data_IF_818291937390
#
_entry.id   IF_818291937390
#
_cell.length_a   1.000
_cell.length_b   1.000
_cell.length_c   1.000
_cell.angle_alpha   90.00
_cell.angle_beta   90.00
_cell.angle_gamma   90.00
#
_symmetry.space_group_name_H-M   'P 1'
#
loop_
_entity.id
_entity.type
_entity.pdbx_description
1 polymer ?
#
# COMPACT_ATOMS: atom_id res chain seq x y z
N UNK A 1 -14.35 27.62 5.58
CA UNK A 1 -14.98 28.10 4.05
C UNK A 1 -13.92 27.55 3.44
N UNK A 2 -14.58 27.06 2.50
CA UNK A 2 -13.92 25.77 1.56
C UNK A 2 -12.22 26.56 0.65
N UNK A 3 -11.65 26.01 0.97
CA UNK A 3 -10.45 26.35 -0.09
C UNK A 3 -10.00 25.56 -1.43
N UNK A 4 -11.14 25.52 -1.87
CA UNK A 4 -11.41 24.38 -2.94
C UNK A 4 -11.61 25.06 -4.00
N UNK A 5 -11.89 26.39 -4.51
CA UNK A 5 -12.31 26.92 -5.41
C UNK A 5 -10.55 27.42 -6.43
N UNK A 6 -10.41 28.01 -5.05
CA UNK A 6 -8.12 28.38 -5.33
C UNK A 6 -7.64 27.45 -5.64
N UNK A 7 -7.98 26.67 -4.92
CA UNK A 7 -7.04 25.43 -5.43
C UNK A 7 -7.23 24.52 -6.77
N UNK A 8 -8.53 24.57 -7.18
CA UNK A 8 -8.72 24.08 -8.77
C UNK A 8 -8.43 24.97 -8.95
N UNK A 9 -8.26 26.42 -9.67
CA UNK A 9 -7.87 27.74 -10.10
C UNK A 9 -6.44 26.95 -10.52
N UNK A 10 -5.97 26.83 -9.26
CA UNK A 10 -4.28 26.90 -9.20
C UNK A 10 -3.82 25.56 -9.74
N UNK A 11 -4.65 24.51 -9.52
CA UNK A 11 -4.51 23.31 -9.95
C UNK A 11 -4.41 23.39 -11.91
N UNK A 12 -5.40 23.83 -12.68
CA UNK A 12 -5.86 24.15 -13.99
C UNK A 12 -5.04 24.69 -14.71
N UNK A 13 -4.48 25.97 -13.95
CA UNK A 13 -3.36 26.67 -13.88
C UNK A 13 -1.74 26.39 -13.88
N UNK A 14 -1.99 25.11 -12.88
CA UNK A 14 -0.70 24.85 -13.38
C UNK A 14 -0.60 23.54 -14.86
N UNK A 15 -1.97 22.90 -14.73
CA UNK A 15 -1.92 21.80 -16.11
C UNK A 15 -1.99 22.79 -17.29
N UNK A 16 -2.33 24.01 -17.17
CA UNK A 16 -1.79 24.59 -18.56
C UNK A 16 -0.58 25.09 -18.92
N UNK A 17 0.45 25.22 -17.73
CA UNK A 17 1.84 25.52 -18.04
C UNK A 17 2.25 24.04 -18.41
N UNK A 18 2.21 23.12 -18.59
CA UNK A 18 2.67 21.98 -19.06
C UNK A 18 2.72 21.99 -20.78
N UNK A 19 3.91 21.36 -21.38
CA UNK A 19 3.34 21.36 -22.85
C UNK A 19 2.47 20.32 -23.30
N UNK A 20 2.39 20.20 -24.63
CA UNK A 20 1.08 20.12 -25.75
C UNK A 20 1.60 18.46 -24.94
N UNK A 21 2.22 18.00 -25.31
CA UNK A 21 2.64 16.60 -25.11
C UNK A 21 2.62 16.15 -23.58
N UNK A 22 2.76 16.47 -22.67
CA UNK A 22 2.75 16.43 -21.01
C UNK A 22 1.11 16.40 -21.42
N UNK A 23 0.48 17.59 -21.34
CA UNK A 23 -1.47 17.51 -21.11
C UNK A 23 -1.77 16.41 -21.78
N UNK A 24 -1.56 15.94 -23.33
CA UNK A 24 -1.67 14.57 -23.89
C UNK A 24 -1.61 13.81 -23.47
N UNK A 25 -0.48 13.65 -22.92
CA UNK A 25 -0.26 12.22 -22.28
C UNK A 25 -0.66 11.97 -20.80
N UNK A 26 -1.10 13.25 -20.21
CA UNK A 26 -1.61 12.81 -18.64
C UNK A 26 -3.11 12.76 -19.36
N UNK A 27 -3.81 13.60 -20.01
CA UNK A 27 -5.36 13.48 -20.44
C UNK A 27 -5.48 11.96 -20.89
N UNK A 28 -4.57 11.26 -21.81
CA UNK A 28 -4.55 10.08 -22.65
C UNK A 28 -4.23 8.79 -21.27
N UNK A 29 -3.37 9.30 -20.40
CA UNK A 29 -3.50 8.23 -19.26
C UNK A 29 -4.83 8.14 -18.39
N UNK A 30 -5.32 9.50 -17.97
CA UNK A 30 -6.14 9.43 -16.85
C UNK A 30 -7.65 9.15 -17.79
N UNK A 31 -7.82 8.86 -19.22
CA UNK A 31 -8.48 7.89 -19.75
C UNK A 31 -8.54 6.44 -19.68
N UNK A 32 -7.36 5.92 -19.79
CA UNK A 32 -7.35 4.26 -19.81
C UNK A 32 -7.25 4.30 -18.59
N UNK A 33 -7.20 4.68 -17.42
CA UNK A 33 -7.41 4.39 -15.96
C UNK A 33 -8.39 4.65 -15.65
N UNK A 34 -9.52 5.63 -16.51
CA UNK A 34 -10.95 6.05 -16.04
C UNK A 34 -11.85 4.34 -16.56
N UNK A 35 -10.81 4.03 -17.54
CA UNK A 35 -11.89 2.81 -18.36
C UNK A 35 -11.29 1.56 -17.35
N UNK A 36 -10.12 1.22 -16.87
CA UNK A 36 -9.45 0.38 -15.72
C UNK A 36 -9.72 0.62 -14.62
N UNK A 37 -10.48 1.92 -14.24
CA UNK A 37 -11.32 1.83 -13.12
C UNK A 37 -12.80 1.40 -12.93
N UNK A 38 -13.49 1.68 -13.88
CA UNK A 38 -14.50 2.31 -14.22
C UNK A 38 -15.49 0.60 -14.70
N UNK A 39 -14.66 0.37 -15.79
CA UNK A 39 -15.49 -0.81 -16.99
C UNK A 39 -15.60 0.12 -18.52
N UNK A 40 -15.67 1.25 -18.40
CA UNK A 40 -16.33 2.34 -19.63
C UNK A 40 -15.79 3.64 -19.55
N UNK A 41 -15.84 3.84 -20.48
CA UNK A 41 -15.19 5.01 -21.49
C UNK A 41 -16.25 6.07 -20.70
N UNK A 42 -15.81 7.49 -19.97
CA UNK A 42 -15.83 8.79 -19.93
C UNK A 42 -17.29 9.20 -20.14
N UNK A 43 -18.24 9.11 -19.90
CA UNK A 43 -19.38 9.48 -19.83
C UNK A 43 -19.98 11.38 -19.75
N UNK A 44 -20.88 11.65 -19.19
CA UNK A 44 -21.12 13.05 -18.76
C UNK A 44 -21.02 13.16 -17.23
N UNK A 45 -20.70 14.60 -17.03
CA UNK A 45 -19.49 14.57 -15.52
C UNK A 45 -20.41 14.37 -14.32
N UNK A 46 -21.80 14.57 -14.88
CA UNK A 46 -23.33 13.90 -13.20
C UNK A 46 -22.91 12.65 -13.12
N UNK A 47 -23.26 11.95 -14.66
CA UNK A 47 -23.36 10.37 -14.33
C UNK A 47 -22.01 9.66 -13.90
N UNK A 48 -20.89 9.85 -14.24
CA UNK A 48 -19.44 10.17 -13.75
C UNK A 48 -19.19 10.46 -12.40
N UNK A 49 -19.91 10.91 -11.85
CA UNK A 49 -19.47 11.50 -10.19
C UNK A 49 -20.68 10.17 -9.61
N UNK A 50 -21.71 9.86 -10.06
CA UNK A 50 -22.39 8.96 -9.14
C UNK A 50 -21.38 7.69 -9.02
N UNK A 51 -20.47 7.46 -10.13
CA UNK A 51 -19.57 6.07 -10.25
C UNK A 51 -18.70 6.29 -9.22
N UNK A 52 -17.98 7.38 -9.01
CA UNK A 52 -17.10 7.89 -8.09
C UNK A 52 -17.70 8.04 -6.72
N UNK A 53 -18.67 7.32 -6.47
CA UNK A 53 -19.46 7.90 -4.94
C UNK A 53 -19.02 6.86 -4.52
N UNK A 54 -18.88 5.47 -4.98
CA UNK A 54 -18.11 4.21 -4.54
C UNK A 54 -17.21 4.39 -3.96
N UNK A 55 -16.16 5.10 -4.24
CA UNK A 55 -14.88 5.42 -3.58
C UNK A 55 -15.03 7.08 -2.72
N UNK A 56 -15.45 7.76 -3.08
CA UNK A 56 -14.96 8.87 -2.80
C UNK A 56 -16.45 9.52 -2.19
N UNK A 57 -17.57 9.03 -2.21
CA UNK A 57 -17.95 9.64 -1.30
C UNK A 57 -18.14 9.91 0.30
N UNK A 58 -18.58 10.85 1.29
CA UNK A 58 -18.57 11.09 2.63
C UNK A 58 -18.53 9.01 3.26
N UNK A 59 -19.81 8.91 3.27
CA UNK A 59 -19.82 7.51 3.97
C UNK A 59 -19.24 6.46 3.49
N UNK A 60 -18.09 6.43 2.62
CA UNK A 60 -17.69 5.08 2.30
C UNK A 60 -16.31 4.94 3.47
N UNK A 61 -16.55 4.19 3.74
CA UNK A 61 -15.51 3.52 4.60
C UNK A 61 -14.35 3.04 4.13
N UNK A 62 -12.63 3.32 4.72
CA UNK A 62 -11.68 2.98 4.74
C UNK A 62 -11.32 1.34 3.95
N UNK A 63 -12.50 0.17 4.47
CA UNK A 63 -11.96 -0.87 4.54
C UNK A 63 -13.16 -0.74 2.30
N UNK A 64 -13.89 -0.20 2.43
CA UNK A 64 -14.73 -0.49 0.89
C UNK A 64 -13.91 0.23 0.10
N UNK A 65 -13.14 0.93 0.64
CA UNK A 65 -11.68 1.67 -0.80
C UNK A 65 -11.17 0.99 -0.46
N UNK A 66 -10.64 0.10 0.39
CA UNK A 66 -9.52 -1.20 -0.09
C UNK A 66 -9.37 -2.08 -1.07
N UNK A 67 -11.11 -2.26 -0.77
CA UNK A 67 -11.21 -3.55 -1.61
C UNK A 67 -11.34 -3.16 -2.99
N UNK A 68 -12.28 -1.66 -3.33
CA UNK A 68 -12.26 -1.34 -4.70
C UNK A 68 -10.89 -1.24 -5.25
N UNK A 69 -9.93 -0.94 -4.37
CA UNK A 69 -8.32 -0.51 -4.91
C UNK A 69 -8.09 -2.09 -4.65
N UNK A 70 -8.21 -3.05 -4.62
CA UNK A 70 -7.22 -4.40 -4.84
C UNK A 70 -8.41 -5.24 -5.83
N UNK A 71 -9.12 -4.52 -6.19
CA UNK A 71 -9.89 -4.67 -8.03
C UNK A 71 -9.64 -3.88 -9.17
N UNK A 72 -8.87 -2.72 -8.91
CA UNK A 72 -8.21 -1.90 -10.17
C UNK A 72 -7.72 -2.78 -10.99
N UNK A 73 -7.57 -2.50 -12.35
CA UNK A 73 -7.07 -3.23 -13.83
C UNK A 73 -6.04 -2.25 -13.92
N UNK A 74 -4.77 -2.71 -14.45
CA UNK A 74 -3.64 -2.63 -14.45
C UNK A 74 -3.66 -1.39 -15.91
N UNK A 75 -3.35 -0.36 -15.42
CA UNK A 75 -3.29 0.77 -17.01
C UNK A 75 -1.97 0.13 -17.69
N UNK A 76 -2.39 0.17 -19.24
CA UNK A 76 -1.33 -0.97 -19.94
C UNK A 76 0.53 0.11 -20.11
N UNK A 77 -0.17 1.26 -19.55
CA UNK A 77 0.77 2.42 -19.87
C UNK A 77 1.51 2.60 -18.99
N UNK A 78 2.92 3.30 -18.78
CA UNK A 78 3.76 4.12 -17.97
C UNK A 78 2.71 5.13 -17.39
N UNK A 79 3.22 5.57 -15.80
CA UNK A 79 2.26 6.56 -15.41
C UNK A 79 3.33 7.69 -15.62
N UNK A 80 2.72 9.01 -16.21
CA UNK A 80 3.05 10.26 -16.47
C UNK A 80 3.17 10.95 -14.96
N UNK A 81 4.46 12.32 -15.13
CA UNK A 81 3.98 12.89 -13.71
C UNK A 81 2.65 13.45 -13.42
N UNK A 82 1.34 12.68 -12.79
CA UNK A 82 0.40 13.54 -12.44
C UNK A 82 -0.07 13.71 -11.60
N UNK A 83 -0.18 15.14 -11.05
CA UNK A 83 -0.52 15.59 -9.62
C UNK A 83 -1.57 14.58 -8.75
N UNK A 84 -1.34 14.21 -7.36
CA UNK A 84 -2.03 13.53 -6.74
C UNK A 84 -3.76 14.31 -6.28
N UNK A 85 -3.73 15.52 -7.37
CA UNK A 85 -4.98 15.80 -6.97
C UNK A 85 -5.77 15.39 -8.47
N UNK A 86 -5.36 14.90 -9.35
CA UNK A 86 -6.06 14.02 -10.50
C UNK A 86 -6.22 12.79 -10.56
N UNK A 87 -5.05 11.99 -9.78
CA UNK A 87 -5.03 10.70 -9.72
C UNK A 87 -4.34 10.21 -8.70
N UNK A 88 -5.04 9.29 -7.44
CA UNK A 88 -3.89 8.84 -6.67
C UNK A 88 -3.85 7.04 -7.06
N UNK A 89 -2.43 7.19 -7.02
CA UNK A 89 -1.99 6.14 -8.02
C UNK A 89 -1.96 5.07 -6.10
N UNK A 90 -2.53 3.71 -6.70
CA UNK A 90 -2.46 2.63 -5.81
C UNK A 90 -1.10 1.99 -6.09
N UNK A 91 -0.92 1.34 -7.16
CA UNK A 91 0.60 0.78 -7.08
C UNK A 91 1.08 1.57 -8.68
N UNK A 92 2.04 0.87 -9.04
CA UNK A 92 2.98 1.66 -10.39
C UNK A 92 2.03 1.79 -11.51
N UNK A 93 0.76 1.02 -11.89
CA UNK A 93 0.10 0.89 -13.16
C UNK A 93 -1.64 0.64 -12.55
N UNK A 94 -1.61 1.02 -11.54
CA UNK A 94 -3.19 0.91 -11.14
C UNK A 94 -3.40 2.28 -10.20
N UNK A 95 -4.78 2.78 -10.27
CA UNK A 95 -5.24 4.06 -9.29
C UNK A 95 -6.37 4.26 -9.47
N UNK A 96 -6.72 5.21 -8.35
CA UNK A 96 -8.23 5.57 -8.68
C UNK A 96 -7.89 7.32 -9.82
N UNK A 97 -8.78 7.53 -10.77
CA UNK A 97 -9.38 9.12 -11.45
C UNK A 97 -10.03 9.70 -10.50
N UNK A 98 -9.44 10.36 -9.87
CA UNK A 98 -10.41 11.97 -8.93
C UNK A 98 -11.12 12.18 -9.67
N UNK A 99 -12.41 12.94 -8.91
CA UNK A 99 -13.66 13.88 -9.41
C UNK A 99 -12.78 15.24 -10.27
N UNK A 100 -11.69 15.58 -9.65
CA UNK A 100 -10.80 16.88 -10.16
C UNK A 100 -10.21 16.31 -11.62
N UNK A 101 -9.54 14.83 -11.34
CA UNK A 101 -8.91 14.14 -12.52
C UNK A 101 -9.94 13.77 -13.89
N UNK A 102 -11.39 13.69 -13.28
CA UNK A 102 -12.51 13.56 -13.93
C UNK A 102 -13.05 14.66 -14.89
N UNK A 103 -12.96 15.65 -14.08
CA UNK A 103 -13.33 17.10 -14.18
C UNK A 103 -12.28 17.98 -15.35
N UNK A 104 -11.01 17.25 -14.96
CA UNK A 104 -9.79 17.46 -16.28
C UNK A 104 -10.52 17.15 -18.26
N UNK A 105 -10.42 15.75 -17.89
CA UNK A 105 -11.29 15.10 -18.68
C UNK A 105 -12.49 15.47 -19.20
N UNK A 106 -13.47 15.93 -18.86
CA UNK A 106 -14.56 17.14 -19.00
C UNK A 106 -14.38 18.28 -19.88
N UNK A 107 -13.76 19.31 -19.37
CA UNK A 107 -13.04 20.06 -19.63
C UNK A 107 -12.35 19.96 -21.27
N UNK A 108 -11.29 18.85 -21.00
CA UNK A 108 -10.54 18.70 -22.53
C UNK A 108 -9.60 20.20 -22.63
N UNK A 109 -10.16 20.81 -23.59
CA UNK A 109 -9.41 22.00 -24.30
C UNK A 109 -10.70 23.19 -24.22
N UNK A 110 -11.46 22.99 -24.06
CA UNK A 110 -12.99 24.08 -23.82
C UNK A 110 -12.88 24.43 -22.25
N UNK A 111 -12.89 25.44 -22.05
CA UNK A 111 -12.42 25.69 -20.67
C UNK A 111 -13.45 27.26 -20.55
N UNK A 112 -14.89 27.76 -21.45
CA UNK A 112 -15.23 28.71 -20.62
C UNK A 112 -15.70 28.46 -19.33
N UNK A 113 -15.86 29.75 -18.91
CA UNK A 113 -15.28 30.32 -17.51
C UNK A 113 -16.97 29.72 -17.01
N UNK A 114 -17.73 29.88 -17.68
CA UNK A 114 -19.50 29.60 -17.43
C UNK A 114 -19.11 28.26 -16.77
N UNK A 115 -18.83 27.62 -17.61
CA UNK A 115 -18.75 26.01 -17.63
C UNK A 115 -18.28 25.07 -16.74
N UNK A 116 -16.63 26.01 -16.14
CA UNK A 116 -15.48 25.44 -15.32
C UNK A 116 -16.70 25.94 -14.42
N UNK A 117 -17.51 26.88 -13.79
CA UNK A 117 -18.20 27.81 -12.51
C UNK A 117 -19.19 26.54 -12.11
N UNK A 118 -19.75 25.76 -13.29
CA UNK A 118 -20.93 24.86 -13.09
C UNK A 118 -20.40 23.76 -12.63
N UNK A 119 -19.03 23.03 -13.41
CA UNK A 119 -19.05 21.83 -12.77
C UNK A 119 -18.17 21.82 -11.41
N UNK A 120 -17.46 23.06 -10.98
CA UNK A 120 -16.79 23.09 -9.87
C UNK A 120 -17.85 23.31 -8.56
N UNK A 121 -19.00 24.14 -8.93
CA UNK A 121 -19.93 23.47 -8.03
C UNK A 121 -20.47 22.20 -7.91
N UNK A 122 -20.91 21.45 -8.83
CA UNK A 122 -20.94 20.22 -8.95
C UNK A 122 -20.13 19.29 -7.96
N UNK A 123 -18.76 19.78 -8.21
CA UNK A 123 -17.90 19.05 -7.30
C UNK A 123 -17.73 19.31 -6.37
N UNK A 124 -17.79 20.41 -5.77
CA UNK A 124 -17.80 21.14 -4.02
C UNK A 124 -19.21 20.32 -3.31
N UNK A 125 -20.39 20.37 -4.02
CA UNK A 125 -21.36 19.52 -3.58
C UNK A 125 -21.23 17.57 -3.29
N UNK A 126 -20.23 17.46 -4.41
CA UNK A 126 -20.16 15.85 -4.52
C UNK A 126 -18.97 15.70 -3.35
N UNK A 127 -18.04 16.51 -2.50
CA UNK A 127 -17.11 16.09 -1.60
C UNK A 127 -17.23 16.31 -0.21
N UNK A 128 -18.06 17.22 -0.22
CA UNK A 128 -18.15 17.78 1.18
C UNK A 128 -17.31 18.24 1.97
N UNK A 129 -17.18 18.48 3.18
CA UNK A 129 -16.56 19.50 3.37
C UNK A 129 -14.87 18.43 3.85
N UNK A 130 -14.57 17.55 3.78
CA UNK A 130 -13.34 16.68 3.98
C UNK A 130 -12.46 15.36 3.35
N UNK A 131 -13.60 15.09 2.51
CA UNK A 131 -13.20 13.72 2.40
C UNK A 131 -12.10 13.01 1.68
N UNK A 132 -11.32 13.60 1.10
CA UNK A 132 -10.69 13.32 -0.30
C UNK A 132 -9.21 13.07 0.60
N UNK A 133 -9.11 13.30 1.71
CA UNK A 133 -7.47 13.38 3.01
C UNK A 133 -7.80 11.92 3.23
N UNK A 134 -9.21 11.23 3.76
CA UNK A 134 -9.80 10.02 3.86
C UNK A 134 -9.57 8.98 3.08
N UNK A 135 -9.56 8.94 1.23
CA UNK A 135 -9.51 8.17 0.40
C UNK A 135 -8.14 8.44 0.09
N UNK A 136 -7.18 9.12 -0.03
CA UNK A 136 -5.83 9.17 -0.31
C UNK A 136 -4.74 8.69 0.80
N UNK A 137 -5.36 8.38 2.04
CA UNK A 137 -4.86 7.64 3.37
C UNK A 137 -5.40 6.23 3.26
N UNK A 138 -6.68 5.64 2.79
CA UNK A 138 -6.73 4.48 2.52
C UNK A 138 -6.37 3.96 1.63
N UNK A 139 -5.62 4.44 0.53
CA UNK A 139 -5.10 4.22 -0.82
C UNK A 139 -4.05 4.06 -0.92
N UNK A 140 -3.47 4.84 -0.55
CA UNK A 140 -1.76 5.07 0.24
C UNK A 140 -0.78 3.30 0.63
N UNK A 141 -0.14 2.84 -0.68
CA UNK A 141 0.15 1.87 -0.14
C UNK A 141 1.10 2.09 0.93
N UNK A 142 1.38 1.47 2.10
CA UNK A 142 2.27 1.51 3.20
C UNK A 142 1.93 2.79 3.90
N UNK A 143 0.37 2.50 4.29
CA UNK A 143 0.16 3.52 5.17
C UNK A 143 0.78 4.15 6.19
N UNK A 144 0.57 4.89 7.57
CA UNK A 144 1.07 4.16 8.89
C UNK A 144 1.57 2.81 9.01
N UNK A 145 2.07 2.01 8.62
CA UNK A 145 2.50 0.69 9.32
C UNK A 145 3.47 0.61 10.30
N UNK A 146 3.00 -0.42 11.10
CA UNK A 146 3.31 0.30 12.64
C UNK A 146 4.73 -0.70 12.51
N UNK A 147 5.64 -0.41 13.16
CA UNK A 147 7.27 -1.07 13.19
C UNK A 147 6.93 -2.33 13.03
N UNK A 148 6.05 -2.87 14.16
CA UNK A 148 6.12 -4.10 14.79
C UNK A 148 5.44 -4.83 13.11
N UNK A 149 4.49 -4.24 12.52
CA UNK A 149 4.33 -4.84 11.08
C UNK A 149 4.64 -5.19 10.32
N UNK A 150 6.14 -4.00 9.87
CA UNK A 150 7.13 -3.82 9.31
C UNK A 150 8.24 -5.14 9.63
N UNK A 151 8.25 -5.40 11.16
CA UNK A 151 9.00 -6.38 11.41
C UNK A 151 8.59 -7.20 11.15
N UNK A 152 7.00 -8.10 11.10
CA UNK A 152 6.75 -9.09 10.79
C UNK A 152 6.60 -9.43 9.33
N UNK A 153 6.23 -8.27 8.66
CA UNK A 153 7.09 -8.62 6.57
C UNK A 153 8.18 -9.02 6.38
N UNK A 154 9.20 -8.22 7.26
CA UNK A 154 10.65 -8.67 6.79
C UNK A 154 10.73 -10.11 7.31
N UNK A 155 10.09 -10.62 8.94
CA UNK A 155 10.40 -11.79 8.77
C UNK A 155 9.92 -12.94 7.71
N UNK A 156 8.31 -12.77 7.05
CA UNK A 156 7.96 -13.87 6.87
C UNK A 156 8.65 -13.45 5.35
N UNK A 157 9.60 -12.23 5.03
CA UNK A 157 10.60 -12.57 3.56
C UNK A 157 11.79 -13.10 4.15
N UNK A 158 12.09 -13.06 5.59
CA UNK A 158 13.60 -13.69 6.27
C UNK A 158 13.57 -15.09 6.22
N UNK A 159 12.30 -16.05 6.51
CA UNK A 159 12.38 -17.42 6.13
C UNK A 159 11.48 -17.70 5.13
N UNK A 160 11.09 -16.98 4.05
CA UNK A 160 11.05 -17.60 3.14
C UNK A 160 9.94 -18.26 2.80
N UNK A 161 8.71 -17.34 3.62
CA UNK A 161 7.44 -17.91 3.15
C UNK A 161 6.69 -17.11 1.63
N UNK A 162 7.25 -17.81 0.58
CA UNK A 162 7.01 -17.30 -1.10
C UNK A 162 6.42 -18.23 -1.28
N UNK A 163 4.68 -18.04 -1.54
CA UNK A 163 3.61 -18.84 -2.09
C UNK A 163 2.88 -19.72 -1.11
N UNK A 164 1.87 -20.54 -1.52
CA UNK A 164 1.28 -21.62 -0.26
C UNK A 164 1.87 -22.48 -0.18
N UNK A 165 2.70 -23.23 -0.62
CA UNK A 165 3.99 -24.34 -0.70
C UNK A 165 4.78 -24.01 0.29
N UNK A 166 5.27 -22.75 0.62
CA UNK A 166 5.91 -22.24 1.74
C UNK A 166 5.55 -21.27 2.74
N UNK A 167 4.03 -21.67 2.98
CA UNK A 167 3.51 -20.96 4.14
C UNK A 167 3.65 -21.00 5.49
N UNK A 168 4.18 -20.01 6.42
CA UNK A 168 3.94 -20.48 7.63
C UNK A 168 2.71 -20.97 7.93
N UNK A 169 2.50 -22.41 8.76
CA UNK A 169 1.42 -23.02 9.19
C UNK A 169 1.66 -22.60 10.45
N UNK A 170 0.23 -22.41 10.84
CA UNK A 170 0.01 -21.81 12.06
C UNK A 170 -0.67 -23.52 12.47
N UNK A 171 -0.26 -23.86 13.85
CA UNK A 171 -0.37 -24.81 14.54
C UNK A 171 -1.78 -24.86 15.14
N UNK A 172 -2.41 -26.18 15.02
CA UNK A 172 -3.64 -26.49 15.94
C UNK A 172 -4.12 -26.45 17.15
N UNK A 173 -2.70 -26.51 18.18
CA UNK A 173 -2.34 -26.47 19.65
C UNK A 173 -2.36 -25.16 19.91
N UNK A 174 -3.01 -24.91 21.02
CA UNK A 174 -2.51 -23.68 21.32
C UNK A 174 -1.26 -23.60 22.11
N UNK A 175 -0.51 -24.25 22.46
CA UNK A 175 0.78 -24.56 23.15
C UNK A 175 1.52 -24.28 22.14
N UNK A 176 1.59 -25.16 20.94
CA UNK A 176 2.72 -24.94 20.25
C UNK A 176 2.29 -23.24 19.14
N UNK A 177 0.96 -23.09 18.99
CA UNK A 177 0.74 -21.70 18.27
C UNK A 177 1.48 -20.71 19.16
N UNK A 178 1.62 -20.91 20.89
CA UNK A 178 1.96 -19.75 21.48
C UNK A 178 3.19 -19.87 21.59
N UNK A 179 4.03 -20.19 21.23
CA UNK A 179 5.65 -20.96 21.00
C UNK A 179 5.70 -20.46 20.01
N UNK A 180 5.12 -20.37 19.14
CA UNK A 180 5.49 -19.91 17.35
C UNK A 180 5.42 -18.88 17.20
N UNK A 181 3.81 -18.30 18.01
CA UNK A 181 3.80 -16.98 18.15
C UNK A 181 4.96 -16.24 18.91
N UNK A 182 5.33 -16.68 19.94
CA UNK A 182 6.60 -16.08 20.69
C UNK A 182 7.91 -16.08 20.06
N UNK A 183 8.31 -16.17 18.98
CA UNK A 183 9.76 -17.28 18.23
C UNK A 183 9.00 -15.57 16.99
N UNK A 184 8.36 -16.03 16.35
CA UNK A 184 8.16 -15.27 14.98
C UNK A 184 7.75 -13.80 15.95
N UNK A 185 7.26 -13.08 16.31
CA UNK A 185 6.98 -11.94 17.20
C UNK A 185 8.31 -11.63 17.79
N UNK A 186 9.51 -12.16 18.02
CA UNK A 186 10.60 -11.83 18.59
C UNK A 186 11.61 -11.46 17.44
N UNK A 187 11.61 -11.79 16.59
CA UNK A 187 12.17 -11.21 15.13
C UNK A 187 11.49 -9.87 14.71
N UNK A 188 10.08 -9.83 14.90
CA UNK A 188 9.17 -8.54 14.60
C UNK A 188 9.19 -7.48 15.40
N UNK A 189 9.30 -7.90 17.07
CA UNK A 189 9.98 -6.96 17.94
C UNK A 189 11.29 -6.40 17.20
N UNK A 190 12.52 -7.25 17.49
CA UNK A 190 13.71 -6.79 17.13
C UNK A 190 13.97 -5.63 16.11
N UNK A 191 13.20 -5.94 14.88
CA UNK A 191 13.44 -5.40 13.97
C UNK A 191 12.60 -3.75 13.98
N UNK A 192 11.26 -3.80 14.76
CA UNK A 192 10.45 -3.11 15.32
C UNK A 192 11.11 -1.61 16.04
N UNK A 193 12.25 -2.58 17.29
CA UNK A 193 12.60 -1.12 18.02
C UNK A 193 14.05 -0.96 17.68
N UNK A 194 14.72 -1.83 16.74
CA UNK A 194 15.64 -1.08 16.13
C UNK A 194 15.27 0.29 14.78
N UNK A 195 13.98 0.30 14.57
CA UNK A 195 13.74 1.39 13.60
C UNK A 195 13.06 2.61 14.82
N UNK A 196 13.35 2.25 15.67
CA UNK A 196 12.65 3.69 17.30
C UNK A 196 11.06 2.92 17.47
N UNK A 197 10.67 2.10 17.16
CA UNK A 197 9.10 1.40 17.28
C UNK A 197 9.28 0.82 18.52
N UNK A 198 7.68 0.70 19.51
CA UNK A 198 7.89 -0.17 20.51
C UNK A 198 7.94 -1.47 20.53
N UNK A 199 7.95 -2.23 21.57
CA UNK A 199 8.00 -3.40 21.76
C UNK A 199 7.06 -4.24 21.52
N UNK A 200 6.29 -5.14 21.35
CA UNK A 200 5.62 -5.91 21.09
C UNK A 200 5.04 -6.77 22.76
N UNK A 201 3.99 -6.42 22.92
CA UNK A 201 3.34 -6.58 24.37
C UNK A 201 3.49 -8.14 24.59
N UNK A 202 3.62 -8.52 25.67
CA UNK A 202 3.65 -9.75 26.01
C UNK A 202 2.07 -11.07 25.46
N UNK A 203 1.03 -10.03 26.00
CA UNK A 203 -0.34 -10.80 25.06
C UNK A 203 -0.89 -11.09 23.83
N UNK A 204 0.28 -10.20 23.14
CA UNK A 204 0.63 -10.12 21.27
C UNK A 204 1.46 -11.08 21.23
N UNK A 205 2.17 -12.13 21.92
CA UNK A 205 2.89 -13.16 21.13
C UNK A 205 2.23 -14.43 21.98
N UNK A 206 0.84 -14.38 22.12
CA UNK A 206 0.10 -15.88 22.43
C UNK A 206 -0.14 -16.53 21.47
N UNK A 207 -0.73 -15.74 20.08
CA UNK A 207 -1.44 -16.46 18.98
C UNK A 207 -1.17 -15.47 17.93
N UNK A 208 -1.15 -16.44 16.90
CA UNK A 208 -1.25 -15.85 15.39
C UNK A 208 -2.15 -15.54 14.72
N UNK A 209 -2.96 -16.67 15.00
CA UNK A 209 -4.64 -16.31 14.19
C UNK A 209 -5.28 -15.02 14.53
N UNK A 210 -5.07 -14.63 16.09
CA UNK A 210 -5.82 -13.70 16.13
C UNK A 210 -5.49 -12.21 16.22
N UNK A 211 -3.93 -12.66 15.91
CA UNK A 211 -2.97 -11.37 16.50
C UNK A 211 -3.45 -10.08 15.55
N UNK A 212 -3.24 -8.77 16.44
CA UNK A 212 -3.31 -7.64 15.44
C UNK A 212 -2.41 -7.14 14.06
N UNK A 213 -1.36 -7.91 14.29
CA UNK A 213 0.02 -7.71 13.90
C UNK A 213 -0.13 -7.98 12.74
N UNK A 214 -0.54 -9.80 12.70
CA UNK A 214 -0.64 -10.85 12.10
C UNK A 214 -1.87 -9.90 11.06
N UNK A 215 -2.99 -9.83 11.04
CA UNK A 215 -4.12 -9.28 10.70
C UNK A 215 -4.22 -7.93 9.81
N UNK A 216 -3.52 -7.11 10.77
CA UNK A 216 -3.07 -5.77 10.29
C UNK A 216 -1.93 -6.03 8.89
N UNK A 217 -0.95 -7.11 9.04
CA UNK A 217 -0.06 -7.56 7.87
C UNK A 217 -0.74 -8.04 6.60
N UNK A 218 -1.87 -8.71 7.11
CA UNK A 218 -2.30 -9.49 5.63
C UNK A 218 -3.24 -7.64 5.07
N UNK A 219 -4.30 -6.88 6.14
CA UNK A 219 -5.21 -6.18 5.94
C UNK A 219 -4.38 -4.72 4.93
N UNK A 220 -3.52 -4.88 5.71
CA UNK A 220 -2.45 -3.58 4.83
C UNK A 220 -1.87 -4.05 2.93
N UNK A 221 -1.27 -4.88 3.64
CA UNK A 221 -0.42 -5.73 2.33
C UNK A 221 -0.78 -5.45 0.52
N UNK A 222 -1.95 -5.13 0.80
CA UNK A 222 -3.03 -5.12 -0.65
C UNK A 222 -2.77 -6.34 -1.16
N UNK A 223 -2.92 -7.42 -0.46
CA UNK A 223 -2.94 -9.25 -0.98
C UNK A 223 -1.31 -9.21 -1.61
N UNK A 224 -0.83 -8.54 -0.80
CA UNK A 224 0.91 -9.23 -1.10
C UNK A 224 1.51 -10.09 0.00
N UNK A 225 0.63 -9.92 1.15
CA UNK A 225 0.65 -11.17 2.08
C UNK A 225 -1.16 -11.80 2.30
N UNK A 226 -1.07 -13.42 2.27
CA UNK A 226 -2.23 -14.21 2.65
C UNK A 226 -2.40 -14.51 3.85
N UNK A 227 -3.49 -14.38 4.38
CA UNK A 227 -4.22 -15.53 5.66
C UNK A 227 -4.98 -16.11 5.59
N UNK A 228 -4.83 -17.41 4.88
CA UNK A 228 -5.99 -17.99 4.47
C UNK A 228 -5.66 -19.56 5.51
N UNK A 229 -7.39 -19.96 5.78
CA UNK A 229 -7.95 -21.23 6.17
C UNK A 229 -8.00 -21.68 5.05
N UNK A 230 -7.03 -23.10 5.07
CA UNK A 230 -7.27 -23.99 4.38
C UNK A 230 -7.44 -25.45 5.17
N UNK A 231 -8.77 -25.85 4.88
CA UNK A 231 -9.16 -27.24 5.38
C UNK A 231 -8.79 -27.25 6.71
N UNK A 232 -9.10 -26.18 7.50
CA UNK A 232 -8.92 -26.08 8.89
C UNK A 232 -7.47 -25.90 9.76
N UNK A 233 -6.56 -25.35 8.92
CA UNK A 233 -5.36 -24.83 9.11
C UNK A 233 -4.83 -23.58 8.62
N UNK A 234 -4.63 -22.82 9.37
CA UNK A 234 -4.27 -21.35 9.04
C UNK A 234 -3.06 -21.54 8.38
N UNK A 235 -3.00 -20.68 7.18
CA UNK A 235 -1.43 -20.65 6.39
C UNK A 235 -1.21 -18.97 6.31
N UNK A 236 0.27 -18.43 6.86
CA UNK A 236 0.65 -17.30 6.22
C UNK A 236 1.62 -17.40 4.88
N UNK A 237 1.35 -16.43 4.18
CA UNK A 237 2.61 -16.57 3.51
C UNK A 237 2.22 -15.16 2.22
N UNK A 238 3.88 -15.03 1.62
CA UNK A 238 3.91 -13.44 0.72
C UNK A 238 3.16 -14.33 -0.58
N UNK A 239 2.49 -13.56 -1.20
CA UNK A 239 2.50 -13.88 -2.23
C UNK A 239 4.07 -13.82 -3.49
N UNK A 240 4.35 -14.80 -4.48
CA UNK A 240 5.68 -14.70 -4.52
C UNK A 240 5.75 -13.56 -5.99
N UNK A 241 4.48 -13.78 -7.03
CA UNK A 241 5.21 -12.57 -7.68
C UNK A 241 4.87 -10.62 -6.89
N UNK A 242 4.55 -10.95 -5.69
CA UNK A 242 4.05 -9.83 -5.34
C UNK A 242 5.17 -9.27 -3.55
N UNK A 243 6.14 -10.43 -3.98
CA UNK A 243 7.17 -10.24 -3.56
C UNK A 243 7.88 -8.33 -3.45
N UNK A 244 8.46 -8.20 -4.64
CA UNK A 244 8.96 -7.19 -5.04
C UNK A 244 8.32 -5.86 -4.33
N UNK A 245 6.87 -5.72 -4.25
CA UNK A 245 5.32 -5.09 -3.76
C UNK A 245 6.06 -4.99 -2.55
N UNK A 246 6.45 -6.02 -1.44
CA UNK A 246 5.89 -6.16 0.05
C UNK A 246 7.10 -4.88 0.23
N UNK A 247 8.38 -5.55 -0.32
CA UNK A 247 9.02 -4.95 -0.10
C UNK A 247 9.60 -3.48 -0.65
N UNK A 248 9.09 -3.00 -1.37
CA UNK A 248 8.74 -1.54 -2.00
C UNK A 248 7.59 -0.91 -0.63
N UNK A 249 6.64 -1.66 -0.10
CA UNK A 249 5.89 -1.24 1.18
C UNK A 249 6.63 -0.75 2.40
N UNK A 250 7.85 -2.19 2.91
CA UNK A 250 8.53 -1.43 4.13
C UNK A 250 9.41 -0.48 3.57
N UNK A 251 10.31 -0.60 2.58
CA UNK A 251 11.18 0.38 2.57
C UNK A 251 10.79 1.85 2.46
N UNK A 252 9.22 2.49 2.05
CA UNK A 252 8.14 3.29 1.41
C UNK A 252 8.26 3.90 2.58
N UNK A 253 7.73 3.09 3.58
CA UNK A 253 7.64 3.01 5.00
C UNK A 253 8.49 3.53 5.72
N UNK A 254 9.28 2.86 5.95
CA UNK A 254 10.77 3.04 6.71
C UNK A 254 10.84 4.50 5.93
N UNK A 255 11.22 5.20 4.61
CA UNK A 255 11.32 6.54 4.10
C UNK A 255 10.71 7.53 5.06
N UNK A 256 9.51 7.39 5.29
CA UNK A 256 8.17 8.32 6.10
C UNK A 256 8.61 8.97 7.37
N UNK A 257 9.56 7.56 7.81
CA UNK A 257 9.80 8.48 9.18
C UNK A 257 11.17 9.08 9.41
N UNK A 258 11.04 9.85 9.99
CA UNK A 258 11.62 11.12 10.19
C UNK A 258 13.57 10.55 11.09
N UNK A 259 12.58 9.62 11.68
CA UNK A 259 14.03 8.98 13.00
C UNK A 259 14.66 7.77 12.14
N UNK A 260 14.51 7.41 11.52
CA UNK A 260 14.96 6.15 10.36
C UNK A 260 15.57 6.91 9.25
N UNK A 261 17.00 6.41 9.26
CA UNK A 261 18.23 6.61 8.41
C UNK A 261 18.69 5.35 7.75
N UNK A 262 19.69 4.95 6.87
CA UNK A 262 20.28 4.12 5.88
C UNK A 262 20.93 2.66 7.74
N UNK A 263 21.61 4.06 8.47
CA UNK A 263 21.92 3.04 9.25
C UNK A 263 21.07 2.42 10.09
N UNK A 264 19.73 2.71 10.87
CA UNK A 264 18.59 2.04 11.22
C UNK A 264 18.34 0.97 10.55
N UNK A 265 18.05 1.35 9.05
CA UNK A 265 17.64 -0.07 8.52
C UNK A 265 18.49 -0.72 8.62
N UNK A 266 19.64 -0.74 8.29
CA UNK A 266 20.70 -2.02 8.49
C UNK A 266 20.57 -2.12 9.62
N UNK A 267 21.04 -1.73 10.68
CA UNK A 267 21.09 -2.28 12.24
C UNK A 267 19.59 -3.29 12.41
N UNK A 268 18.23 -2.63 11.70
CA UNK A 268 17.52 -3.49 12.06
C UNK A 268 17.18 -4.73 11.05
N UNK A 269 17.55 -4.75 10.05
CA UNK A 269 17.95 -5.41 9.42
C UNK A 269 18.99 -6.89 9.99
N UNK A 270 19.95 -6.45 10.54
CA UNK A 270 21.00 -7.32 11.32
C UNK A 270 20.67 -8.33 12.44
N UNK A 271 19.75 -7.14 13.38
CA UNK A 271 19.09 -7.51 14.53
C UNK A 271 18.31 -8.79 14.23
N UNK A 272 17.29 -8.09 13.89
CA UNK A 272 15.97 -8.96 12.83
C UNK A 272 16.85 -10.37 12.35
N UNK A 273 17.91 -10.43 11.38
CA UNK A 273 18.45 -11.78 10.82
C UNK A 273 19.15 -12.62 12.13
N UNK A 274 20.04 -11.73 13.10
CA UNK A 274 20.37 -12.46 14.28
C UNK A 274 19.59 -13.03 15.15
N UNK A 275 18.34 -12.60 15.32
CA UNK A 275 17.20 -13.06 16.53
C UNK A 275 16.82 -14.46 15.53
N UNK A 276 16.61 -14.07 14.20
CA UNK A 276 16.19 -15.25 13.44
C UNK A 276 16.83 -16.88 13.10
N UNK A 277 18.39 -16.16 13.02
CA UNK A 277 19.16 -17.19 13.58
C UNK A 277 19.33 -18.42 14.60
N UNK A 278 18.62 -17.49 15.78
CA UNK A 278 18.24 -18.14 17.51
C UNK A 278 17.00 -18.81 17.54
N UNK A 279 15.84 -18.31 16.46
CA UNK A 279 14.78 -19.35 16.49
C UNK A 279 14.74 -20.24 15.32
N UNK A 280 15.39 -20.31 14.30
CA UNK A 280 15.86 -21.07 13.73
C UNK A 280 16.08 -22.72 13.82
N UNK A 281 16.71 -23.00 15.07
CA UNK A 281 16.43 -24.86 15.35
C UNK A 281 14.73 -25.01 15.18
N UNK A 282 14.31 -23.88 16.37
CA UNK A 282 12.95 -24.10 16.75
C UNK A 282 11.80 -24.04 15.27
N UNK A 283 11.82 -23.45 14.31
CA UNK A 283 11.28 -23.39 13.11
C UNK A 283 11.46 -24.71 12.16
N UNK A 284 12.72 -24.86 12.34
CA UNK A 284 12.86 -26.49 11.67
C UNK A 284 12.46 -27.39 12.28
N UNK A 285 12.26 -27.74 13.34
CA UNK A 285 11.52 -28.70 14.45
C UNK A 285 10.22 -29.12 14.27
N UNK A 286 9.46 -27.35 13.56
CA UNK A 286 8.37 -27.36 13.02
C UNK A 286 7.96 -27.55 11.27
N UNK A 287 8.85 -28.26 10.55
CA UNK A 287 8.96 -28.01 9.16
C UNK A 287 8.33 -26.67 8.84
N UNK A 288 8.84 -25.81 9.03
CA UNK A 288 8.32 -23.93 8.79
C UNK A 288 9.17 -23.47 8.01
N UNK A 289 10.72 -24.20 7.78
CA UNK A 289 11.93 -23.59 7.15
C UNK A 289 12.05 -23.78 5.79
N UNK A 290 12.07 -23.45 5.06
CA UNK A 290 12.29 -23.74 3.61
C UNK A 290 13.29 -23.51 3.16
N UNK A 291 13.61 -24.20 2.80
CA UNK A 291 15.54 -23.86 2.17
C UNK A 291 15.82 -22.58 1.63
N UNK A 292 16.53 -21.78 1.81
CA UNK A 292 17.29 -20.78 1.42
C UNK A 292 18.11 -21.12 0.24
N UNK A 293 18.11 -21.52 -1.21
CA UNK A 293 19.23 -21.87 -1.71
C UNK A 293 20.45 -21.26 -1.84
N UNK A 294 21.72 -21.96 -1.87
CA UNK A 294 22.67 -20.91 -1.74
C UNK A 294 22.88 -19.83 -2.83
N UNK A 295 21.86 -19.38 -3.46
CA UNK A 295 21.80 -18.10 -3.67
C UNK A 295 20.75 -16.76 -3.21
N UNK A 296 20.90 -16.95 -1.63
CA UNK A 296 20.32 -16.40 -1.34
C UNK A 296 20.22 -15.05 -1.46
N UNK A 297 20.00 -13.77 -2.15
CA UNK A 297 20.27 -12.65 -2.13
C UNK A 297 20.72 -12.16 -0.44
N UNK A 298 21.51 -11.39 0.02
CA UNK A 298 21.28 -10.43 1.37
C UNK A 298 19.80 -9.90 1.56
N UNK A 299 18.75 -10.49 1.87
CA UNK A 299 17.41 -9.42 2.11
C UNK A 299 17.52 -8.18 2.87
N UNK A 300 19.09 -8.00 3.47
CA UNK A 300 19.06 -7.12 4.26
C UNK A 300 19.26 -5.60 3.43
N UNK A 301 20.73 -6.36 1.93
CA UNK A 301 21.09 -5.51 0.90
C UNK A 301 19.91 -5.13 0.32
N UNK A 302 18.73 -5.75 -0.32
CA UNK A 302 17.81 -5.65 -1.06
C UNK A 302 17.15 -4.54 -0.20
N UNK A 303 16.46 -4.57 1.44
CA UNK A 303 15.99 -3.71 1.74
C UNK A 303 16.49 -2.06 1.84
N UNK A 304 18.12 -2.50 1.84
CA UNK A 304 18.56 -1.11 1.87
C UNK A 304 18.76 -0.45 0.37
N UNK A 305 18.65 -1.32 -0.73
CA UNK A 305 18.29 -0.81 -2.22
C UNK A 305 17.42 -0.29 -2.09
N UNK A 306 16.11 -1.38 -1.89
CA UNK A 306 14.65 -0.46 -1.76
C UNK A 306 14.35 1.40 -1.27
N UNK A 307 15.38 1.10 0.27
CA UNK A 307 15.10 2.32 1.11
C UNK A 307 15.34 3.66 0.25
N UNK A 308 16.96 3.23 -0.35
CA UNK A 308 17.58 4.50 -0.95
C UNK A 308 17.24 4.67 -2.15
N UNK A 309 15.80 3.67 -3.03
CA UNK A 309 15.34 3.79 -4.06
C UNK A 309 14.20 4.88 -3.81
N UNK A 310 13.31 4.58 -2.41
CA UNK A 310 12.39 5.18 -1.71
C UNK A 310 12.42 6.74 -1.21
N UNK A 311 13.59 7.19 -1.38
CA UNK A 311 14.40 8.22 -0.40
C UNK A 311 14.23 9.22 -2.12
N UNK A 312 14.31 8.59 -3.04
CA UNK A 312 14.39 9.13 -4.13
C UNK A 312 12.78 9.54 -4.94
N UNK A 313 12.19 9.27 -4.66
CA UNK A 313 10.50 9.42 -4.77
C UNK A 313 10.30 10.77 -4.68
N UNK A 314 9.78 11.80 -5.52
CA UNK A 314 9.65 12.94 -4.71
C UNK A 314 8.20 12.87 -4.60
N UNK A 315 8.30 13.48 -3.16
CA UNK A 315 6.85 13.29 -2.25
C UNK A 315 5.69 14.28 -2.77
#
# INVERSE_FOLDING_TARGET
>A
MSDQPQRLGALLGSFDSLSSEQREAIVTYLREAWIAQTGSAPGGFSVDLESLQRVFSPEVTPKSIRAAAQSLIAVPRERPNIPAELYLPVTSRAGFVTPEGRLLLELGDDREVTHLLDLTLRLVRFYGSTHRKVVARAVSIGGDLRPQTLGFYYFLLLNGCLGESHALMVPKDRRDERELATAVMRVAEAFSTSIGGSPVATRERTRLTSNWIVTEAHRQSMGAVRLEDIQGTTRCFVVESRRGQLLGMISASLAKRRAVDLTRVRLAAETAQSTYSDILPRLKSWGLTWERSVRDHDLGLELETAYVKSLQVPK
#
